data_IF_452470314403
#
_entry.id   IF_452470314403
#
_cell.length_a   1.000
_cell.length_b   1.000
_cell.length_c   1.000
_cell.angle_alpha   90.00
_cell.angle_beta   90.00
_cell.angle_gamma   90.00
#
_symmetry.space_group_name_H-M   'P 1'
#
loop_
_entity.id
_entity.type
_entity.pdbx_description
1 polymer ?
#
# COMPACT_ATOMS: atom_id res chain seq x y z
N UNK A 1 -1.91 15.62 9.59
CA UNK A 1 -1.39 14.82 7.83
C UNK A 1 -0.63 15.08 7.04
N UNK A 2 -1.41 16.89 6.72
CA UNK A 2 -1.08 17.89 5.63
C UNK A 2 0.25 18.39 6.08
N UNK A 3 0.35 19.03 7.07
CA UNK A 3 1.69 19.37 7.35
C UNK A 3 2.46 18.25 7.43
N UNK A 4 2.67 17.34 7.64
CA UNK A 4 3.46 16.38 7.74
C UNK A 4 3.78 15.95 6.23
N UNK A 5 3.07 15.73 5.30
CA UNK A 5 3.11 15.81 3.93
C UNK A 5 3.98 17.08 3.11
N UNK A 6 3.70 18.12 3.71
CA UNK A 6 4.64 19.40 3.53
C UNK A 6 5.74 19.05 3.86
N UNK A 7 6.17 19.09 4.90
CA UNK A 7 6.97 19.03 6.07
C UNK A 7 8.09 17.80 5.28
N UNK A 8 7.88 16.84 4.96
CA UNK A 8 8.64 15.86 4.02
C UNK A 8 9.10 16.05 2.81
N UNK A 9 7.93 17.08 1.88
CA UNK A 9 8.53 17.37 0.71
C UNK A 9 9.37 17.94 0.67
N UNK A 10 9.14 19.30 1.89
CA UNK A 10 10.07 20.16 1.59
C UNK A 10 11.26 19.96 2.24
N UNK A 11 11.75 18.83 2.81
CA UNK A 11 13.06 18.32 3.41
C UNK A 11 13.65 17.69 2.08
N UNK A 12 12.64 16.55 1.71
CA UNK A 12 13.02 16.14 0.13
C UNK A 12 13.88 16.65 -0.92
N UNK A 13 12.72 18.04 -1.14
CA UNK A 13 12.89 19.11 -1.99
C UNK A 13 14.25 19.52 -1.61
N UNK A 14 14.63 20.39 -0.46
CA UNK A 14 16.12 21.08 -0.22
C UNK A 14 17.23 19.93 -0.21
N UNK A 15 16.88 18.17 0.03
CA UNK A 15 18.04 17.07 -0.59
C UNK A 15 18.20 17.34 -2.07
N UNK A 16 17.44 17.66 -2.68
CA UNK A 16 17.19 17.46 -4.14
C UNK A 16 18.04 18.75 -4.25
N UNK A 17 17.70 19.91 -4.44
CA UNK A 17 18.86 21.35 -4.35
C UNK A 17 20.43 20.70 -4.13
N UNK A 18 20.27 20.07 -2.76
CA UNK A 18 21.80 19.74 -1.80
C UNK A 18 22.31 19.34 -2.96
N UNK A 19 21.46 18.13 -4.13
CA UNK A 19 22.42 16.99 -4.34
C UNK A 19 23.01 17.43 -5.78
N UNK A 20 21.83 18.61 -6.58
CA UNK A 20 21.79 19.60 -7.48
C UNK A 20 23.26 20.34 -7.16
N UNK A 21 23.83 20.71 -6.29
CA UNK A 21 24.58 21.68 -5.86
C UNK A 21 25.91 20.51 -5.78
N UNK A 22 25.89 19.80 -5.11
CA UNK A 22 26.98 18.93 -5.11
C UNK A 22 27.60 18.41 -6.19
N UNK A 23 26.54 17.95 -7.48
CA UNK A 23 26.87 17.27 -8.37
C UNK A 23 26.08 17.85 -9.28
N UNK A 24 26.51 19.28 -10.25
CA UNK A 24 25.84 19.71 -11.16
C UNK A 24 25.39 19.08 -12.79
N UNK A 25 26.37 17.98 -12.47
CA UNK A 25 26.66 17.51 -13.90
C UNK A 25 26.48 16.10 -13.89
N UNK A 26 25.67 15.20 -13.38
CA UNK A 26 26.05 13.85 -13.44
C UNK A 26 26.01 13.06 -14.49
N UNK A 27 25.73 13.91 -15.22
CA UNK A 27 25.74 13.29 -17.25
C UNK A 27 26.19 14.26 -18.34
N UNK A 28 27.67 14.19 -19.12
CA UNK A 28 27.27 14.99 -19.75
C UNK A 28 26.57 15.81 -20.55
N UNK A 29 26.26 17.46 -20.52
CA UNK A 29 24.90 18.28 -20.81
C UNK A 29 23.89 18.34 -20.18
N UNK A 30 24.09 17.68 -19.34
CA UNK A 30 22.24 17.48 -18.54
C UNK A 30 22.57 18.08 -16.89
N UNK A 31 21.96 19.06 -16.54
CA UNK A 31 22.50 20.04 -15.65
C UNK A 31 20.85 19.88 -14.88
N UNK A 32 21.54 18.77 -13.27
CA UNK A 32 20.95 18.22 -12.50
C UNK A 32 19.62 19.25 -11.50
N UNK A 33 20.22 20.42 -11.48
CA UNK A 33 19.52 21.31 -11.00
C UNK A 33 17.97 21.85 -12.27
N UNK A 34 18.26 21.81 -13.26
CA UNK A 34 17.10 22.12 -14.12
C UNK A 34 16.34 20.62 -14.04
N UNK A 35 16.64 19.87 -13.93
CA UNK A 35 15.81 18.48 -14.30
C UNK A 35 15.38 18.04 -12.94
N UNK A 36 15.80 18.45 -11.74
CA UNK A 36 15.28 18.90 -10.63
C UNK A 36 13.85 19.87 -10.36
N UNK A 37 14.43 21.34 -11.06
CA UNK A 37 13.16 21.79 -11.26
C UNK A 37 12.00 21.55 -11.80
N UNK A 38 12.64 20.88 -13.08
CA UNK A 38 11.03 20.63 -14.28
C UNK A 38 10.42 18.98 -13.42
N UNK A 39 11.21 18.26 -12.69
CA UNK A 39 10.02 16.96 -12.44
C UNK A 39 9.82 16.97 -10.91
N UNK A 40 10.53 17.76 -10.11
CA UNK A 40 9.71 18.48 -8.88
C UNK A 40 8.46 17.74 -8.58
N UNK A 41 7.57 18.52 -9.02
CA UNK A 41 6.00 18.71 -8.99
C UNK A 41 5.33 17.07 -9.07
N UNK A 42 6.04 16.76 -10.16
CA UNK A 42 5.51 15.10 -10.40
C UNK A 42 5.77 14.06 -9.45
N UNK A 43 7.40 14.49 -8.83
CA UNK A 43 7.79 13.45 -7.98
C UNK A 43 6.92 13.52 -6.58
N UNK A 44 6.61 14.72 -6.19
CA UNK A 44 5.78 15.28 -5.33
C UNK A 44 4.75 13.97 -5.66
N UNK A 45 3.86 14.55 -6.85
CA UNK A 45 2.04 13.81 -6.79
C UNK A 45 2.46 12.53 -6.96
N UNK A 46 3.29 11.60 -7.61
CA UNK A 46 3.97 10.12 -7.59
C UNK A 46 4.15 9.66 -6.41
N UNK A 47 4.71 10.40 -5.62
CA UNK A 47 4.98 9.92 -4.10
C UNK A 47 3.83 9.95 -3.26
N UNK A 48 3.07 11.16 -3.38
CA UNK A 48 2.25 11.07 -2.54
C UNK A 48 0.68 9.93 -2.74
N UNK A 49 1.11 9.88 -4.21
CA UNK A 49 -0.05 8.77 -5.02
C UNK A 49 0.60 7.56 -4.49
N UNK A 50 1.75 6.81 -4.59
CA UNK A 50 2.29 5.67 -4.22
C UNK A 50 2.16 5.54 -3.00
N UNK A 51 2.71 6.58 -2.16
CA UNK A 51 2.39 6.22 -0.64
C UNK A 51 1.38 6.33 0.13
N UNK A 52 0.27 6.42 -0.86
CA UNK A 52 -1.28 6.23 -0.20
C UNK A 52 -1.27 4.96 -0.12
N UNK A 53 -0.90 3.97 -1.65
CA UNK A 53 -1.30 2.62 -1.82
C UNK A 53 -0.38 2.16 -0.63
N UNK A 54 1.01 2.73 -0.19
CA UNK A 54 1.39 2.08 0.57
C UNK A 54 1.17 2.20 1.95
N UNK A 55 0.59 2.90 2.29
CA UNK A 55 -0.11 3.32 3.41
C UNK A 55 -1.31 2.65 3.72
N UNK A 56 -2.37 2.42 2.64
CA UNK A 56 -3.60 0.98 2.84
C UNK A 56 -3.20 -0.07 3.02
N UNK A 57 -1.70 -0.61 2.41
CA UNK A 57 -1.50 -2.08 2.93
C UNK A 57 -0.93 -2.13 4.25
N UNK A 58 -0.30 -0.99 4.68
CA UNK A 58 0.44 -0.98 5.62
C UNK A 58 -0.63 -0.71 7.06
N UNK A 59 -1.83 -0.48 6.74
CA UNK A 59 -2.80 -0.41 7.74
C UNK A 59 -3.25 -1.72 7.84
N UNK A 60 -3.31 -2.40 6.53
CA UNK A 60 -3.97 -4.14 7.07
C UNK A 60 -2.70 -4.65 7.68
N UNK A 61 -1.49 -4.39 7.15
CA UNK A 61 -0.71 -5.11 8.79
C UNK A 61 -0.54 -4.78 9.89
N UNK A 62 -0.90 -3.33 9.84
CA UNK A 62 -1.03 -2.82 11.48
C UNK A 62 -1.64 -3.05 12.17
N UNK A 63 -3.53 -3.38 11.50
CA UNK A 63 -4.53 -4.11 12.00
C UNK A 63 -4.39 -5.46 12.62
N UNK A 64 -4.13 -6.27 12.00
CA UNK A 64 -3.68 -7.56 12.16
C UNK A 64 -2.52 -8.13 12.93
N UNK A 65 -1.80 -6.98 13.17
CA UNK A 65 -0.50 -6.95 14.49
C UNK A 65 -1.12 -6.84 15.37
N UNK A 66 -1.59 -5.17 15.35
CA UNK A 66 -2.25 -4.77 16.32
C UNK A 66 -2.98 -6.06 17.57
N UNK A 67 -3.37 -6.89 17.04
CA UNK A 67 -4.52 -8.15 17.34
C UNK A 67 -3.76 -9.37 17.76
N UNK A 68 -2.98 -9.93 16.87
CA UNK A 68 -2.65 -11.15 16.89
C UNK A 68 -1.02 -11.07 17.20
N UNK A 69 -0.31 -9.71 17.46
CA UNK A 69 1.14 -9.94 18.05
C UNK A 69 2.04 -10.20 17.32
N UNK A 70 1.47 -10.93 15.93
CA UNK A 70 2.86 -11.60 14.75
C UNK A 70 2.70 -10.88 13.27
N UNK A 71 3.21 -10.96 12.51
CA UNK A 71 3.37 -10.93 11.13
C UNK A 71 2.64 -11.37 9.92
N UNK A 72 1.49 -10.91 9.21
CA UNK A 72 1.17 -11.74 8.40
C UNK A 72 1.93 -11.16 6.84
N UNK A 73 2.87 -12.34 6.62
CA UNK A 73 3.17 -12.15 5.54
C UNK A 73 2.67 -11.98 4.21
N UNK A 74 1.24 -13.15 4.31
CA UNK A 74 0.62 -13.38 3.34
C UNK A 74 -0.61 -12.19 3.17
N UNK A 75 -0.78 -11.04 4.00
CA UNK A 75 -1.09 -9.87 3.36
C UNK A 75 -0.97 -9.08 2.10
N UNK A 76 0.47 -9.36 1.75
CA UNK A 76 1.00 -9.03 0.11
C UNK A 76 0.04 -9.54 -0.54
N UNK A 77 -0.01 -10.74 -0.28
CA UNK A 77 -0.50 -11.28 -1.65
C UNK A 77 -2.40 -11.33 -1.80
N UNK A 78 -3.03 -11.32 -0.20
CA UNK A 78 -4.57 -10.22 -0.18
C UNK A 78 -4.34 -9.15 -1.43
N UNK A 79 -3.58 -8.32 -1.23
CA UNK A 79 -3.22 -7.28 -1.90
C UNK A 79 -3.10 -7.53 -3.50
N UNK A 80 -2.31 -8.26 -3.58
CA UNK A 80 -2.24 -8.50 -5.51
C UNK A 80 -3.97 -9.46 -5.26
N UNK A 81 -4.20 -10.13 -5.22
CA UNK A 81 -5.34 -11.34 -5.56
C UNK A 81 -6.84 -9.76 -5.44
N UNK A 82 -6.62 -8.83 -4.60
CA UNK A 82 -7.29 -7.74 -5.44
C UNK A 82 -7.12 -6.85 -5.94
N UNK A 83 -5.82 -6.66 -6.34
CA UNK A 83 -5.61 -6.62 -8.06
C UNK A 83 -5.81 -7.06 -9.38
N UNK A 84 -6.09 -8.19 -8.69
CA UNK A 84 -6.99 -9.36 -9.92
C UNK A 84 -7.90 -9.54 -9.93
N UNK A 85 -8.86 -9.57 -9.42
CA UNK A 85 -10.13 -9.24 -9.00
C UNK A 85 -10.57 -7.88 -9.38
N UNK A 86 -9.89 -7.01 -9.20
CA UNK A 86 -10.39 -5.73 -9.95
C UNK A 86 -10.24 -5.84 -11.58
N UNK A 87 -8.95 -6.17 -11.82
CA UNK A 87 -8.54 -6.71 -13.51
C UNK A 87 -9.83 -7.57 -13.84
N UNK A 88 -10.49 -8.61 -13.40
CA UNK A 88 -11.53 -9.43 -13.76
C UNK A 88 -12.71 -8.92 -13.52
N UNK A 89 -12.99 -8.06 -12.97
CA UNK A 89 -14.28 -7.20 -12.98
C UNK A 89 -14.38 -6.53 -14.11
N UNK A 90 -13.12 -5.30 -14.16
CA UNK A 90 -13.19 -4.32 -15.56
C UNK A 90 -13.00 -5.43 -17.08
N UNK A 91 -12.56 -6.69 -16.73
CA UNK A 91 -12.25 -7.23 -17.71
C UNK A 91 -13.46 -7.59 -18.23
N UNK A 92 -14.21 -8.40 -17.58
CA UNK A 92 -15.75 -8.73 -18.14
C UNK A 92 -16.44 -7.99 -18.18
N UNK A 93 -16.42 -6.96 -17.59
CA UNK A 93 -17.51 -5.42 -18.39
C UNK A 93 -16.89 -4.80 -19.36
N UNK A 94 -15.63 -4.74 -20.15
CA UNK A 94 -15.00 -4.82 -21.34
C UNK A 94 -15.87 -5.53 -22.10
N UNK A 95 -15.56 -6.74 -22.20
CA UNK A 95 -15.89 -7.71 -22.57
C UNK A 95 -17.80 -8.33 -22.86
N UNK A 96 -18.13 -7.52 -22.21
CA UNK A 96 -19.92 -7.19 -21.97
C UNK A 96 -19.84 -5.95 -22.49
N UNK A 97 -19.11 -5.30 -23.58
CA UNK A 97 -19.19 -3.65 -24.29
C UNK A 97 -19.74 -2.52 -23.58
N UNK A 98 -20.24 -3.02 -21.44
CA UNK A 98 -20.83 -2.24 -20.83
C UNK A 98 -19.82 -1.08 -20.18
N UNK A 99 -18.09 -1.13 -20.25
CA UNK A 99 -17.40 -0.19 -19.47
C UNK A 99 -17.88 0.92 -20.21
N UNK A 100 -18.43 1.69 -21.30
CA UNK A 100 -18.04 2.94 -21.68
C UNK A 100 -19.37 3.65 -21.35
N UNK A 101 -20.54 3.00 -21.35
CA UNK A 101 -21.54 3.22 -20.05
C UNK A 101 -21.62 3.84 -18.82
N UNK A 102 -20.85 3.68 -17.83
CA UNK A 102 -20.41 3.54 -16.68
C UNK A 102 -19.78 4.74 -16.28
N UNK A 103 -20.29 5.61 -15.17
CA UNK A 103 -19.79 6.83 -15.09
C UNK A 103 -18.32 6.31 -14.14
N UNK A 104 -17.20 7.26 -14.44
CA UNK A 104 -15.54 6.99 -13.82
C UNK A 104 -15.95 6.87 -12.25
N UNK A 105 -16.91 7.31 -11.51
CA UNK A 105 -17.13 7.04 -10.13
C UNK A 105 -17.49 5.89 -9.45
N UNK A 106 -18.70 5.46 -10.59
CA UNK A 106 -19.39 4.24 -10.36
C UNK A 106 -18.61 2.96 -10.92
N UNK A 107 -18.11 3.19 -11.41
CA UNK A 107 -17.02 1.87 -12.08
C UNK A 107 -15.83 1.76 -10.91
N UNK A 108 -15.34 2.54 -10.61
CA UNK A 108 -14.11 2.96 -9.29
C UNK A 108 -14.25 1.85 -8.57
N UNK A 109 -15.72 2.95 -7.94
CA UNK A 109 -16.62 2.19 -6.72
C UNK A 109 -16.77 0.83 -6.67
N UNK A 110 -17.54 0.47 -7.82
CA UNK A 110 -18.30 -1.06 -8.06
C UNK A 110 -16.50 -1.77 -8.10
N UNK A 111 -15.33 -1.53 -8.96
CA UNK A 111 -14.40 -2.33 -9.03
C UNK A 111 -13.38 -2.51 -7.36
N UNK A 112 -13.33 -1.57 -6.93
CA UNK A 112 -12.72 -1.12 -5.84
C UNK A 112 -13.16 -1.94 -4.45
N UNK A 113 -15.30 -2.00 -4.45
CA UNK A 113 -16.04 -2.87 -3.52
C UNK A 113 -15.85 -4.30 -3.62
N UNK A 114 -15.72 -4.53 -5.30
CA UNK A 114 -15.93 -6.35 -5.45
C UNK A 114 -14.54 -6.70 -4.70
N UNK A 115 -13.34 -6.18 -5.08
CA UNK A 115 -12.05 -6.40 -4.40
C UNK A 115 -11.92 -6.35 -2.94
N UNK A 116 -12.23 -5.75 -2.17
CA UNK A 116 -12.57 -5.50 -1.17
C UNK A 116 -13.21 -6.45 -0.37
N UNK A 117 -14.15 -6.91 -1.04
CA UNK A 117 -15.12 -7.90 -0.47
C UNK A 117 -15.01 -9.17 -0.61
N UNK A 118 -14.39 -9.62 -2.17
CA UNK A 118 -13.45 -11.30 -2.34
C UNK A 118 -12.24 -10.91 -1.23
N UNK A 119 -11.02 -9.74 -1.76
CA UNK A 119 -10.14 -9.94 -0.61
C UNK A 119 -10.24 -10.07 0.45
N UNK A 120 -11.24 -9.75 1.83
CA UNK A 120 -11.98 -9.57 2.74
C UNK A 120 -12.27 -10.62 3.41
N UNK A 121 -12.96 -11.45 2.33
CA UNK A 121 -13.71 -12.48 2.28
C UNK A 121 -12.27 -14.03 2.37
N UNK A 122 -11.50 -13.70 1.48
CA UNK A 122 -10.33 -14.55 1.36
C UNK A 122 -9.29 -14.41 2.36
N UNK A 123 -9.35 -13.12 3.21
CA UNK A 123 -8.55 -12.89 4.39
C UNK A 123 -9.37 -13.47 5.79
N UNK A 124 -10.58 -13.76 5.79
CA UNK A 124 -10.91 -14.30 6.90
C UNK A 124 -10.90 -15.79 6.45
N UNK A 125 -10.61 -16.42 5.33
CA UNK A 125 -10.83 -18.41 4.62
C UNK A 125 -9.16 -18.34 5.47
N UNK A 126 -8.05 -17.45 5.28
CA UNK A 126 -6.55 -17.53 5.76
C UNK A 126 -6.69 -17.47 7.16
N UNK A 127 -7.16 -16.61 8.04
CA UNK A 127 -7.07 -16.96 9.37
C UNK A 127 -8.09 -18.04 9.57
N UNK A 128 -9.16 -18.30 9.11
CA UNK A 128 -9.89 -19.63 9.86
C UNK A 128 -8.84 -20.91 9.30
N UNK A 129 -8.27 -21.52 8.46
CA UNK A 129 -7.80 -22.61 7.72
C UNK A 129 -6.10 -22.56 8.35
N UNK A 130 -5.56 -21.40 8.14
CA UNK A 130 -4.40 -21.54 8.44
C UNK A 130 -3.62 -20.80 9.76
N UNK A 131 -4.47 -19.89 9.99
CA UNK A 131 -3.81 -19.14 11.37
C UNK A 131 -4.72 -19.74 12.63
N UNK A 132 -5.97 -19.83 12.84
CA UNK A 132 -6.76 -19.97 14.07
C UNK A 132 -5.94 -21.51 14.61
N UNK A 133 -5.86 -22.21 14.13
CA UNK A 133 -5.14 -23.77 14.55
C UNK A 133 -3.75 -23.27 15.26
N UNK A 134 -2.81 -22.22 14.93
CA UNK A 134 -1.93 -22.20 15.36
C UNK A 134 -1.83 -20.95 16.54
N UNK A 135 -2.88 -20.44 16.64
CA UNK A 135 -2.94 -19.04 17.58
C UNK A 135 -2.54 -19.87 19.23
N UNK A 136 -2.07 -20.87 19.79
CA UNK A 136 -1.50 -21.22 21.45
C UNK A 136 0.10 -21.48 20.35
N UNK A 137 0.74 -21.70 19.37
CA UNK A 137 1.95 -22.24 19.12
C UNK A 137 2.80 -20.62 18.93
N UNK A 138 4.27 -21.52 19.39
CA UNK A 138 5.34 -20.08 19.59
C UNK A 138 5.06 -19.54 18.22
N UNK A 139 5.44 -17.82 18.81
CA UNK A 139 5.23 -17.37 17.42
C UNK A 139 5.96 -17.44 15.89
N UNK A 140 7.01 -18.04 16.04
CA UNK A 140 7.69 -18.55 14.88
C UNK A 140 6.66 -19.25 14.28
N UNK A 141 5.48 -20.09 14.56
CA UNK A 141 4.89 -21.56 13.78
C UNK A 141 4.15 -20.19 12.95
N UNK A 142 3.38 -19.81 13.37
CA UNK A 142 2.76 -18.50 12.77
C UNK A 142 3.25 -18.04 11.58
N UNK A 143 4.33 -17.65 11.88
CA UNK A 143 5.51 -16.38 11.23
C UNK A 143 5.76 -17.75 9.39
N UNK A 144 6.09 -18.40 9.98
CA UNK A 144 6.43 -19.80 8.71
C UNK A 144 4.92 -20.24 7.91
N UNK A 145 3.99 -20.69 8.33
CA UNK A 145 2.59 -20.92 8.01
C UNK A 145 2.48 -19.60 6.93
N UNK A 146 2.27 -18.07 7.68
CA UNK A 146 2.03 -16.86 6.32
C UNK A 146 3.34 -16.77 5.03
N UNK A 147 4.40 -17.22 5.19
CA UNK A 147 5.01 -17.69 4.04
C UNK A 147 4.87 -18.30 3.63
N UNK A 148 4.32 -19.60 4.05
CA UNK A 148 3.80 -20.77 2.74
C UNK A 148 2.74 -20.38 2.43
N UNK A 149 1.37 -19.57 3.19
CA UNK A 149 0.37 -19.11 2.79
C UNK A 149 0.72 -18.41 1.46
N UNK A 150 1.44 -17.35 1.56
CA UNK A 150 2.03 -16.17 0.77
C UNK A 150 2.72 -17.01 -0.70
N UNK A 151 3.38 -17.72 -0.44
CA UNK A 151 4.13 -18.95 -2.06
C UNK A 151 2.62 -19.59 -2.84
N UNK A 152 1.62 -20.33 -1.51
CA UNK A 152 0.44 -21.05 -2.21
C UNK A 152 -0.43 -20.00 -2.84
N UNK A 153 -0.59 -18.34 -2.26
CA UNK A 153 -1.81 -18.10 -2.82
C UNK A 153 -1.09 -17.42 -4.59
N UNK A 154 -0.04 -16.95 -4.49
CA UNK A 154 0.93 -17.23 -5.67
C UNK A 154 0.60 -17.74 -6.67
N UNK A 155 1.06 -19.22 -6.70
CA UNK A 155 0.63 -20.22 -7.19
C UNK A 155 -0.86 -20.58 -7.72
N UNK A 156 -1.33 -20.27 -6.66
CA UNK A 156 -3.27 -20.12 -6.66
C UNK A 156 -3.06 -19.58 -8.20
N UNK A 157 -2.94 -18.21 -8.07
CA UNK A 157 -3.42 -17.21 -8.93
C UNK A 157 -2.82 -17.52 -10.14
N UNK A 158 -1.65 -18.01 -10.25
CA UNK A 158 -1.10 -18.54 -11.61
C UNK A 158 -1.50 -19.36 -12.24
N UNK A 159 -1.85 -20.46 -11.77
CA UNK A 159 -2.98 -21.41 -11.98
C UNK A 159 -4.16 -21.22 -12.09
N UNK A 160 -4.79 -20.52 -11.37
CA UNK A 160 -5.99 -19.14 -12.48
C UNK A 160 -5.85 -18.98 -13.48
N UNK A 161 -4.87 -18.06 -13.54
CA UNK A 161 -4.43 -17.63 -14.60
C UNK A 161 -4.04 -18.31 -15.73
N UNK A 162 -3.43 -19.26 -15.61
CA UNK A 162 -2.73 -20.49 -16.94
C UNK A 162 -3.85 -21.25 -17.92
N UNK A 163 -5.04 -21.64 -16.56
CA UNK A 163 -6.53 -22.07 -17.02
C UNK A 163 -7.24 -21.06 -17.64
N UNK A 164 -7.20 -19.82 -17.11
CA UNK A 164 -8.55 -18.89 -17.91
C UNK A 164 -7.78 -17.96 -18.94
N UNK A 165 -6.60 -17.31 -19.17
CA UNK A 165 -6.39 -16.70 -20.02
C UNK A 165 -5.18 -16.86 -20.81
N UNK A 166 -3.73 -18.06 -20.35
CA UNK A 166 -3.10 -18.59 -20.54
C UNK A 166 -2.26 -17.32 -20.92
N UNK A 167 -2.06 -16.25 -19.79
CA UNK A 167 -1.01 -15.37 -19.83
C UNK A 167 -1.06 -14.42 -18.16
N UNK A 168 0.30 -14.25 -17.68
CA UNK A 168 0.55 -13.86 -16.38
C UNK A 168 0.69 -12.62 -16.34
N UNK A 169 0.80 -11.31 -17.35
CA UNK A 169 0.85 -10.47 -17.74
C UNK A 169 -0.84 -9.69 -17.72
N UNK A 170 -1.68 -9.69 -17.03
CA UNK A 170 -2.86 -9.09 -16.99
C UNK A 170 -2.93 -7.36 -17.03
N UNK A 171 -3.53 -6.89 -18.73
CA UNK A 171 -3.13 -5.22 -18.19
C UNK A 171 -4.66 -5.21 -18.51
N UNK A 172 -5.22 -4.14 -17.47
CA UNK A 172 -6.02 -3.31 -17.29
C UNK A 172 -7.02 -2.85 -18.30
N UNK A 173 -8.01 -2.96 -18.99
CA UNK A 173 -8.63 -2.62 -19.82
C UNK A 173 -9.13 -1.05 -19.64
N UNK A 174 -7.80 -0.34 -19.91
CA UNK A 174 -8.07 1.21 -19.22
C UNK A 174 -7.82 1.79 -20.58
N UNK A 175 -7.58 1.78 -21.71
CA UNK A 175 -7.59 2.22 -23.06
C UNK A 175 -8.98 2.26 -23.53
N UNK A 176 -10.46 1.64 -23.37
CA UNK A 176 -11.69 1.67 -23.21
C UNK A 176 -12.13 3.04 -22.72
N UNK A 177 -11.48 3.40 -21.60
CA UNK A 177 -11.82 4.87 -21.18
C UNK A 177 -11.39 6.04 -21.08
N UNK A 178 -12.72 6.87 -22.10
CA UNK A 178 -11.66 7.99 -22.58
C UNK A 178 -10.90 9.15 -21.64
N UNK A 179 -11.77 8.95 -20.17
CA UNK A 179 -11.56 10.05 -19.51
C UNK A 179 -10.21 9.66 -18.40
N UNK A 180 -9.37 8.08 -19.02
CA UNK A 180 -7.92 7.92 -19.05
C UNK A 180 -6.90 8.63 -19.11
N UNK A 181 -7.29 8.54 -20.66
CA UNK A 181 -6.72 8.75 -21.65
C UNK A 181 -5.76 10.44 -21.61
N UNK A 182 -6.88 11.33 -21.41
CA UNK A 182 -6.10 12.74 -21.13
C UNK A 182 -5.78 13.10 -19.77
N UNK A 183 -4.13 13.16 -19.51
CA UNK A 183 -3.86 13.79 -18.50
C UNK A 183 -3.77 15.06 -18.70
N UNK A 184 -4.28 15.31 -17.19
CA UNK A 184 -4.48 16.88 -16.64
C UNK A 184 -3.04 17.21 -16.80
N UNK A 185 -2.74 18.17 -17.43
CA UNK A 185 -1.63 19.32 -17.63
C UNK A 185 -1.86 20.71 -16.61
N UNK A 186 -0.79 20.28 -15.60
CA UNK A 186 -0.40 21.93 -14.75
C UNK A 186 0.55 22.01 -14.90
N UNK A 187 0.96 23.46 -15.17
CA UNK A 187 2.02 24.49 -15.48
C UNK A 187 2.74 25.02 -14.46
N UNK A 188 3.58 24.88 -13.72
CA UNK A 188 4.10 25.47 -12.51
C UNK A 188 5.33 25.93 -12.99
N UNK A 189 5.58 27.40 -13.04
CA UNK A 189 6.55 27.93 -13.65
C UNK A 189 7.06 27.57 -14.83
N UNK A 190 8.70 26.57 -14.85
CA UNK A 190 8.63 25.94 -16.45
C UNK A 190 8.20 24.76 -16.27
N UNK A 191 8.44 24.05 -14.94
CA UNK A 191 7.69 22.72 -15.32
C UNK A 191 5.89 22.35 -15.76
N UNK A 192 5.69 21.23 -16.72
CA UNK A 192 5.15 20.69 -16.57
C UNK A 192 4.55 19.67 -16.24
N UNK A 193 3.29 19.61 -15.13
CA UNK A 193 3.23 18.06 -14.34
C UNK A 193 2.18 17.15 -15.61
N UNK A 194 2.19 16.56 -15.71
CA UNK A 194 1.06 15.78 -16.66
C UNK A 194 0.58 14.34 -15.32
N UNK A 195 -0.41 14.81 -14.81
CA UNK A 195 -1.22 14.33 -14.13
C UNK A 195 -2.03 13.27 -14.20
N UNK A 196 -2.17 11.88 -14.09
CA UNK A 196 -3.10 10.68 -14.96
C UNK A 196 -3.89 10.78 -14.07
N UNK A 197 -5.42 10.74 -14.70
CA UNK A 197 -6.53 10.82 -13.69
C UNK A 197 -6.71 9.81 -12.84
N UNK A 198 -5.47 8.64 -13.09
CA UNK A 198 -5.89 7.29 -12.47
C UNK A 198 -5.24 7.73 -10.95
N UNK A 199 -4.22 8.76 -11.12
CA UNK A 199 -3.66 9.18 -10.04
C UNK A 199 -4.46 9.91 -8.84
N UNK A 200 -5.48 10.29 -9.46
CA UNK A 200 -6.70 11.26 -8.59
C UNK A 200 -7.50 10.49 -8.00
N UNK A 201 -7.82 9.36 -8.71
CA UNK A 201 -8.66 8.01 -8.17
C UNK A 201 -7.57 7.16 -6.87
N UNK A 202 -6.51 7.01 -7.14
CA UNK A 202 -5.82 6.22 -6.15
C UNK A 202 -6.03 7.15 -4.71
N UNK A 203 -5.62 8.58 -4.98
CA UNK A 203 -5.55 9.49 -3.76
C UNK A 203 -6.67 9.71 -3.31
N UNK A 204 -7.53 9.64 -3.86
CA UNK A 204 -9.27 9.89 -3.40
C UNK A 204 -9.82 9.09 -2.93
N UNK A 205 -9.58 7.26 -3.40
CA UNK A 205 -10.20 6.55 -3.11
C UNK A 205 -9.50 5.76 -1.49
N UNK A 206 -8.00 6.15 -1.82
CA UNK A 206 -7.30 6.02 -0.09
C UNK A 206 -7.73 6.87 0.86
N UNK A 207 -7.95 7.85 0.35
CA UNK A 207 -8.50 9.11 1.43
C UNK A 207 -9.58 8.23 1.53
N UNK A 208 -10.68 8.12 0.73
CA UNK A 208 -12.08 7.84 1.58
C UNK A 208 -12.41 6.48 2.01
N UNK A 209 -11.12 5.47 1.81
CA UNK A 209 -11.24 3.74 2.60
C UNK A 209 -10.34 4.50 3.72
N UNK A 210 -9.42 4.78 3.76
CA UNK A 210 -8.61 5.78 5.05
C UNK A 210 -9.83 6.22 6.41
N UNK A 211 -10.19 6.92 5.52
CA UNK A 211 -11.59 7.85 6.55
C UNK A 211 -12.79 6.56 6.96
N UNK A 212 -12.86 5.76 6.52
CA UNK A 212 -14.27 4.62 6.20
C UNK A 212 -13.42 3.89 7.83
N UNK A 213 -12.14 3.73 7.15
CA UNK A 213 -11.33 2.39 8.43
C UNK A 213 -11.42 3.28 9.84
N UNK A 214 -11.17 4.41 9.67
CA UNK A 214 -10.96 5.45 11.09
C UNK A 214 -12.11 5.31 11.67
N UNK A 215 -13.34 5.63 10.88
CA UNK A 215 -14.64 5.80 11.54
C UNK A 215 -15.03 4.47 11.96
N UNK A 216 -14.52 3.38 11.30
CA UNK A 216 -15.46 2.21 11.69
C UNK A 216 -14.15 1.48 12.67
N UNK A 217 -13.43 1.55 12.95
CA UNK A 217 -12.16 1.39 14.23
C UNK A 217 -12.97 2.39 15.41
N UNK A 218 -12.67 3.77 15.47
CA UNK A 218 -12.47 4.58 16.35
C UNK A 218 -14.69 5.12 16.62
N UNK A 219 -15.13 4.51 15.71
CA UNK A 219 -17.05 5.37 15.98
C UNK A 219 -17.37 3.87 16.09
N UNK A 220 -17.48 2.51 16.16
CA UNK A 220 -18.08 1.62 16.01
C UNK A 220 -18.27 0.99 17.21
N UNK A 221 -19.44 0.31 17.55
CA UNK A 221 -18.93 -0.94 18.47
C UNK A 221 -18.07 -2.09 18.42
N UNK A 222 -17.88 -2.91 17.06
CA UNK A 222 -17.18 -3.27 16.42
C UNK A 222 -15.60 -3.13 16.29
N UNK A 223 -15.39 -2.07 16.16
CA UNK A 223 -14.46 -1.35 16.52
C UNK A 223 -13.70 -1.05 17.76
N UNK A 224 -14.44 -0.87 18.90
CA UNK A 224 -13.80 -0.81 20.28
C UNK A 224 -13.63 -2.59 20.35
N UNK A 225 -14.58 -3.46 20.16
CA UNK A 225 -14.32 -5.02 20.41
C UNK A 225 -12.98 -5.19 19.95
N UNK A 226 -12.78 -4.82 18.52
CA UNK A 226 -11.46 -4.82 18.27
C UNK A 226 -10.44 -4.39 19.01
N UNK A 227 -10.72 -3.21 19.26
CA UNK A 227 -9.55 -2.41 20.20
C UNK A 227 -9.42 -3.42 21.94
N UNK A 228 -10.29 -3.47 21.91
CA UNK A 228 -10.29 -4.12 23.03
C UNK A 228 -9.18 -5.58 23.70
N UNK A 229 -9.90 -6.27 22.00
CA UNK A 229 -9.21 -7.39 21.64
C UNK A 229 -7.60 -7.21 21.55
N UNK A 230 -6.77 -5.98 21.04
CA UNK A 230 -5.91 -6.13 21.11
C UNK A 230 -4.97 -5.54 21.94
N UNK A 231 -5.89 -5.21 22.92
CA UNK A 231 -5.01 -5.28 24.05
C UNK A 231 -4.85 -6.12 25.42
N UNK A 232 -6.05 -6.75 25.68
CA UNK A 232 -5.93 -8.00 26.02
C UNK A 232 -7.19 -9.03 25.80
N UNK A 233 -6.44 -10.47 25.02
CA UNK A 233 -7.49 -11.00 24.79
C UNK A 233 -8.66 -11.95 25.49
N UNK A 234 -7.68 -12.19 26.91
CA UNK A 234 -8.49 -12.96 28.08
C UNK A 234 -9.66 -12.02 28.97
N UNK A 235 -8.85 -10.86 29.39
CA UNK A 235 -9.98 -9.76 29.84
C UNK A 235 -11.17 -9.63 28.81
N UNK A 236 -10.85 -9.60 27.76
CA UNK A 236 -11.41 -9.29 26.46
C UNK A 236 -12.81 -10.10 26.90
N UNK A 237 -12.49 -11.57 26.59
CA UNK A 237 -13.32 -12.60 26.64
C UNK A 237 -14.19 -12.87 27.95
N UNK A 238 -13.84 -12.27 29.26
CA UNK A 238 -14.15 -11.95 30.53
C UNK A 238 -15.17 -11.47 30.26
N UNK A 239 -15.16 -10.29 29.24
CA UNK A 239 -16.00 -9.08 29.48
C UNK A 239 -17.19 -9.26 28.16
N UNK A 240 -17.25 -10.69 27.80
CA UNK A 240 -18.12 -11.58 26.87
C UNK A 240 -17.93 -11.13 25.73
N UNK A 241 -17.10 -10.38 24.76
CA UNK A 241 -16.66 -10.25 23.61
C UNK A 241 -15.95 -11.58 22.87
N UNK A 242 -16.53 -11.77 21.77
CA UNK A 242 -15.98 -12.79 21.21
C UNK A 242 -14.72 -12.54 20.64
N UNK A 243 -14.18 -13.33 20.93
CA UNK A 243 -12.42 -13.01 20.45
C UNK A 243 -12.23 -13.38 18.99
N UNK A 244 -13.10 -14.47 18.98
CA UNK A 244 -12.92 -15.32 17.95
C UNK A 244 -13.52 -14.06 16.43
N UNK A 245 -14.74 -13.73 16.74
CA UNK A 245 -15.59 -12.94 15.84
C UNK A 245 -14.88 -11.67 15.71
N UNK A 246 -14.16 -11.01 16.58
CA UNK A 246 -12.99 -9.78 16.49
C UNK A 246 -11.95 -10.10 15.82
N UNK A 247 -11.51 -10.93 16.05
CA UNK A 247 -10.32 -11.97 15.59
C UNK A 247 -10.70 -11.91 13.81
N UNK A 248 -11.48 -12.65 13.26
CA UNK A 248 -11.97 -13.63 11.79
C UNK A 248 -12.44 -11.41 11.45
N UNK A 249 -13.15 -10.67 11.87
CA UNK A 249 -13.78 -9.08 11.33
C UNK A 249 -12.31 -8.22 11.49
N UNK A 250 -10.92 -8.16 12.24
CA UNK A 250 -9.95 -8.06 11.78
C UNK A 250 -9.44 -8.09 10.46
N UNK A 251 -9.29 -9.30 10.39
CA UNK A 251 -8.76 -9.73 9.01
C UNK A 251 -9.39 -9.40 7.66
N UNK A 252 -10.89 -9.64 8.09
CA UNK A 252 -11.52 -8.69 6.91
C UNK A 252 -11.52 -7.67 6.58
N UNK A 253 -11.58 -6.63 7.39
CA UNK A 253 -11.37 -5.00 7.55
C UNK A 253 -9.73 -5.07 6.98
N UNK A 254 -8.91 -5.86 7.47
CA UNK A 254 -7.34 -5.31 6.96
C UNK A 254 -7.15 -6.14 5.48
N UNK A 255 -7.81 -7.42 5.22
CA UNK A 255 -8.17 -7.87 3.73
C UNK A 255 -8.68 -7.12 2.83
N UNK A 256 -9.96 -6.40 3.63
CA UNK A 256 -10.49 -5.80 2.44
C UNK A 256 -10.18 -4.06 2.11
N UNK A 257 -8.57 -3.62 3.06
CA UNK A 257 -8.29 -2.48 2.54
C UNK A 257 -7.13 -2.99 1.61
N UNK A 258 -6.71 -3.91 1.70
CA UNK A 258 -5.40 -4.52 1.26
C UNK A 258 -6.07 -4.76 -0.35
N UNK A 259 -7.30 -5.41 -0.05
CA UNK A 259 -8.18 -5.27 -1.53
C UNK A 259 -7.92 -4.26 -2.49
N UNK A 260 -8.81 -3.01 -1.41
CA UNK A 260 -8.88 -1.87 -2.30
C UNK A 260 -7.74 -1.05 -2.84
N UNK A 261 -6.69 -1.53 -1.85
CA UNK A 261 -5.42 -1.08 -2.28
C UNK A 261 -4.69 -1.70 -3.30
N UNK A 262 -4.83 -3.03 -4.09
CA UNK A 262 -4.56 -3.81 -4.95
C UNK A 262 -5.86 -3.18 -6.03
N UNK A 263 -6.56 -3.03 -5.79
CA UNK A 263 -7.31 -2.51 -7.31
C UNK A 263 -6.83 -1.19 -7.88
N UNK A 264 -6.92 -0.33 -6.86
CA UNK A 264 -5.87 0.97 -7.28
C UNK A 264 -5.00 0.98 -7.69
N UNK A 265 -4.09 0.40 -7.19
CA UNK A 265 -2.81 0.03 -7.25
C UNK A 265 -2.23 -0.71 -9.07
N UNK A 266 -3.48 -1.46 -9.63
CA UNK A 266 -3.42 -2.09 -10.78
C UNK A 266 -4.10 -0.97 -11.84
N UNK A 267 -4.99 -0.20 -11.48
CA UNK A 267 -5.27 0.99 -12.08
C UNK A 267 -4.10 1.69 -12.63
N UNK A 268 -3.65 2.25 -11.60
CA UNK A 268 -2.63 3.01 -11.59
C UNK A 268 -1.19 2.61 -12.60
N UNK A 269 -1.13 1.56 -12.48
CA UNK A 269 0.45 0.54 -12.60
C UNK A 269 -0.47 0.41 -14.53
N UNK A 270 -1.40 -0.32 -14.67
CA UNK A 270 -1.98 -0.53 -15.60
C UNK A 270 -2.06 -2.18 -16.12
N UNK A 271 -0.86 -2.88 -15.28
CA UNK A 271 -0.74 -4.31 -15.75
C UNK A 271 -0.72 -4.99 -14.25
N UNK A 272 -0.85 -6.14 -14.34
CA UNK A 272 -0.82 -7.04 -12.72
C UNK A 272 -0.29 -8.37 -13.03
N UNK A 273 0.68 -8.85 -12.32
CA UNK A 273 1.58 -10.41 -12.01
C UNK A 273 0.99 -10.95 -11.23
N UNK A 274 1.10 -12.00 -11.25
CA UNK A 274 0.96 -12.95 -9.90
C UNK A 274 2.09 -12.83 -8.78
N UNK A 275 3.13 -11.91 -8.90
CA UNK A 275 4.60 -11.51 -7.91
C UNK A 275 3.90 -10.13 -7.54
N UNK A 276 3.02 -9.81 -8.20
CA UNK A 276 2.78 -7.66 -7.89
C UNK A 276 2.35 -7.88 -6.34
N UNK A 277 2.37 -8.66 -5.66
CA UNK A 277 2.05 -8.59 -4.35
C UNK A 277 3.63 -8.30 -3.23
N UNK A 278 4.49 -8.94 -3.89
CA UNK A 278 5.37 -9.48 -3.08
C UNK A 278 6.08 -7.95 -2.64
N UNK A 279 6.85 -6.84 -3.70
CA UNK A 279 7.99 -6.01 -3.01
C UNK A 279 7.08 -4.47 -2.55
N UNK A 280 5.65 -4.16 -3.50
CA UNK A 280 4.93 -3.81 -2.55
C UNK A 280 4.28 -3.93 -1.27
N UNK A 281 4.32 -5.00 -0.96
CA UNK A 281 3.92 -5.71 0.86
C UNK A 281 5.32 -5.80 1.55
N UNK A 282 6.15 -5.64 1.08
CA UNK A 282 7.65 -5.85 1.44
C UNK A 282 7.75 -4.52 2.14
N UNK A 283 7.27 -3.41 0.89
CA UNK A 283 7.96 -1.90 1.42
C UNK A 283 6.40 -1.09 2.53
N UNK A 284 5.41 -1.81 2.12
CA UNK A 284 4.38 -1.38 3.23
C UNK A 284 4.39 -1.95 4.57
N UNK A 285 5.41 -3.49 4.65
CA UNK A 285 5.59 -3.66 5.94
C UNK A 285 6.36 -2.94 6.55
N UNK A 286 7.33 -2.37 5.88
CA UNK A 286 8.59 -1.25 6.61
C UNK A 286 7.95 0.22 6.65
N UNK A 287 7.26 0.17 5.66
CA UNK A 287 6.14 1.59 6.08
C UNK A 287 5.23 1.53 7.66
N UNK A 288 4.96 0.28 7.61
CA UNK A 288 4.32 -0.15 9.00
C UNK A 288 5.07 0.04 10.35
N UNK A 289 6.59 -0.72 9.91
CA UNK A 289 7.39 -0.75 11.45
C UNK A 289 7.84 0.81 11.79
N UNK A 290 8.25 1.62 10.34
CA UNK A 290 8.32 3.30 10.15
C UNK A 290 7.63 3.76 10.96
N UNK A 291 6.41 3.55 10.98
CA UNK A 291 5.31 4.48 11.35
C UNK A 291 4.70 4.56 12.62
N UNK A 292 5.58 2.78 13.02
CA UNK A 292 5.18 2.33 14.39
C UNK A 292 4.40 1.04 14.09
N UNK A 293 4.17 0.19 14.15
CA UNK A 293 3.58 -1.22 14.37
C UNK A 293 2.46 -1.19 15.23
N UNK A 294 1.09 -1.38 14.95
CA UNK A 294 -0.37 -0.71 15.97
C UNK A 294 -0.52 0.32 16.19
N UNK A 295 -0.29 1.31 15.05
CA UNK A 295 -0.69 2.46 15.14
C UNK A 295 -1.35 2.71 13.93
N UNK A 296 -2.58 3.49 13.52
CA UNK A 296 -3.24 3.49 11.94
C UNK A 296 -2.60 4.83 11.64
N UNK A 297 -2.47 5.99 12.48
CA UNK A 297 -1.78 7.19 12.04
C UNK A 297 -0.49 6.90 11.54
N UNK A 298 0.31 6.39 12.47
CA UNK A 298 1.97 5.57 12.16
C UNK A 298 1.63 5.19 10.94
N UNK A 299 1.23 3.80 10.46
CA UNK A 299 1.08 3.25 9.36
C UNK A 299 1.09 4.36 7.93
N UNK A 300 -0.34 4.78 8.28
CA UNK A 300 -0.24 6.48 7.46
C UNK A 300 0.71 7.05 6.87
N UNK A 301 0.99 7.51 7.90
CA UNK A 301 2.14 8.19 8.02
C UNK A 301 4.13 7.81 7.06
N UNK A 302 4.37 6.89 7.82
CA UNK A 302 5.13 5.74 7.09
C UNK A 302 4.94 5.22 5.58
N UNK A 303 3.66 5.28 5.32
CA UNK A 303 3.38 4.76 3.92
C UNK A 303 3.60 5.77 3.11
N UNK A 304 3.31 7.33 3.49
CA UNK A 304 3.42 8.30 2.90
C UNK A 304 4.77 8.54 2.60
N UNK A 305 6.14 8.34 3.78
CA UNK A 305 7.39 8.65 3.80
C UNK A 305 7.79 8.19 3.13
N UNK A 306 7.50 6.78 2.63
CA UNK A 306 7.96 5.49 1.75
C UNK A 306 8.02 6.42 0.51
N UNK A 307 6.94 6.55 0.30
CA UNK A 307 6.57 6.95 -1.27
C UNK A 307 7.08 7.96 -1.68
N UNK A 308 6.98 9.19 -0.68
CA UNK A 308 8.09 9.97 -1.02
C UNK A 308 9.04 10.06 -1.37
N UNK A 309 9.76 9.24 -0.30
CA UNK A 309 11.40 9.05 -0.37
C UNK A 309 11.40 8.42 -1.96
N UNK A 310 11.04 7.06 -2.41
CA UNK A 310 10.79 6.24 -3.79
C UNK A 310 10.84 7.31 -4.70
N UNK A 311 9.60 8.25 -4.68
CA UNK A 311 9.24 9.04 -6.11
C UNK A 311 10.39 9.88 -6.39
N UNK A 312 11.30 10.61 -5.31
CA UNK A 312 12.37 11.43 -5.14
C UNK A 312 13.62 10.48 -5.46
N UNK A 313 14.29 9.32 -5.24
CA UNK A 313 15.46 8.51 -5.35
C UNK A 313 14.99 7.88 -6.90
N UNK A 314 13.49 7.68 -7.68
CA UNK A 314 13.60 7.51 -8.65
C UNK A 314 13.67 8.61 -9.87
N UNK A 315 13.14 9.81 -9.35
CA UNK A 315 13.20 11.02 -10.09
C UNK A 315 15.14 11.40 -10.47
N UNK A 316 15.50 11.34 -9.24
CA UNK A 316 16.91 11.54 -9.27
C UNK A 316 17.97 10.51 -9.53
N UNK A 317 18.04 9.44 -9.10
CA UNK A 317 18.68 8.14 -9.65
C UNK A 317 19.01 7.98 -11.04
N UNK A 318 18.10 8.28 -11.86
CA UNK A 318 17.98 8.14 -12.86
C UNK A 318 19.34 8.72 -14.13
N UNK A 319 19.69 9.97 -13.43
CA UNK A 319 20.35 10.98 -13.74
C UNK A 319 22.32 10.26 -13.53
N UNK A 320 21.97 9.27 -12.30
CA UNK A 320 23.68 9.22 -12.56
C UNK A 320 23.78 7.63 -13.19
N UNK A 321 24.43 7.73 -13.96
CA UNK A 321 25.04 6.30 -15.26
C UNK A 321 24.98 5.02 -14.04
N UNK A 322 25.94 5.33 -12.99
CA UNK A 322 26.63 3.84 -12.07
C UNK A 322 25.24 3.43 -11.06
N UNK A 323 24.03 4.20 -10.61
CA UNK A 323 23.41 3.92 -9.57
C UNK A 323 22.60 3.62 -10.37
N UNK A 324 21.92 4.46 -11.08
CA UNK A 324 20.69 3.96 -12.35
C UNK A 324 19.48 3.78 -10.86
N UNK A 325 17.92 3.75 -11.53
CA UNK A 325 17.21 3.60 -10.64
C UNK A 325 16.88 2.04 -10.27
N UNK A 326 17.78 1.25 -10.44
CA UNK A 326 17.79 -0.31 -10.01
C UNK A 326 17.82 -0.15 -8.86
N UNK A 327 18.77 0.88 -8.14
CA UNK A 327 19.49 1.12 -6.48
C UNK A 327 18.13 1.77 -5.79
N UNK A 328 16.91 2.24 -6.15
CA UNK A 328 16.20 3.35 -5.41
C UNK A 328 15.74 2.11 -4.19
N UNK A 329 15.37 0.76 -4.38
CA UNK A 329 14.41 0.17 -3.30
C UNK A 329 16.19 0.09 -2.18
N UNK A 330 17.08 0.24 -2.64
CA UNK A 330 18.39 -0.57 -1.59
C UNK A 330 18.25 1.05 -0.87
N UNK A 331 18.61 2.02 -1.26
CA UNK A 331 18.64 3.34 -0.92
C UNK A 331 16.96 3.90 0.36
N UNK A 332 16.18 3.32 -0.25
CA UNK A 332 14.72 3.68 0.04
C UNK A 332 15.06 2.81 1.64
N UNK A 333 15.54 1.57 1.40
CA UNK A 333 15.42 0.77 2.77
C UNK A 333 16.45 1.52 3.28
N UNK A 334 18.05 2.02 3.11
CA UNK A 334 18.69 2.01 3.51
C UNK A 334 18.30 2.85 4.27
N UNK A 335 17.56 4.08 3.79
CA UNK A 335 16.95 5.80 5.00
C UNK A 335 16.25 5.28 6.11
N UNK A 336 15.21 3.99 5.73
CA UNK A 336 14.52 3.38 6.66
C UNK A 336 15.07 2.68 7.89
N UNK A 337 16.21 1.47 7.06
CA UNK A 337 17.10 1.58 8.48
C UNK A 337 17.80 2.31 8.92
N UNK A 338 18.19 4.09 8.79
CA UNK A 338 18.82 4.54 9.45
C UNK A 338 18.12 5.51 10.41
N UNK A 339 16.37 5.47 9.88
CA UNK A 339 15.45 6.14 10.76
C UNK A 339 15.04 5.32 12.03
N UNK A 340 15.00 3.78 11.65
CA UNK A 340 14.65 3.12 12.61
C UNK A 340 15.91 2.88 13.79
N UNK A 341 17.63 3.21 13.38
CA UNK A 341 18.30 3.02 14.30
C UNK A 341 18.15 4.47 15.00
N UNK A 342 17.58 5.68 14.34
CA UNK A 342 17.74 6.59 15.34
C UNK A 342 16.15 6.62 16.48
N UNK A 343 15.60 5.92 16.13
CA UNK A 343 13.82 6.01 16.23
C UNK A 343 13.49 4.45 16.43
N UNK A 344 13.89 3.59 17.37
CA UNK A 344 13.26 2.02 16.80
C UNK A 344 11.95 1.96 17.06
N UNK A 345 11.20 2.96 17.68
CA UNK A 345 9.68 3.14 18.38
C UNK A 345 9.11 3.19 16.72
N UNK A 346 9.54 3.69 15.85
CA UNK A 346 9.12 4.21 14.59
C UNK A 346 8.33 5.96 15.09
N UNK A 347 8.30 6.64 13.73
CA UNK A 347 7.04 7.84 13.89
C UNK A 347 6.60 8.27 15.07
N UNK A 348 5.67 7.57 15.19
CA UNK A 348 4.61 7.63 15.93
C UNK A 348 3.79 6.38 16.74
N UNK A 349 5.13 5.47 17.42
CA UNK A 349 5.24 4.35 18.08
C UNK A 349 5.40 4.55 19.53
N UNK A 350 4.27 3.87 20.37
CA UNK A 350 4.09 4.32 21.82
C UNK A 350 5.84 3.63 22.35
N UNK A 351 6.69 4.08 23.05
CA UNK A 351 7.62 3.79 24.05
C UNK A 351 6.98 2.92 24.63
N UNK A 352 7.80 1.23 24.81
CA UNK A 352 7.21 0.73 25.48
C UNK A 352 8.48 0.79 26.84
N UNK A 353 7.92 1.43 27.66
CA UNK A 353 8.85 1.48 29.17
C UNK A 353 8.90 0.20 29.47
N UNK A 354 10.41 -0.45 29.23
CA UNK A 354 10.74 -1.49 29.78
C UNK A 354 10.21 -2.12 31.65
N UNK A 355 9.51 -2.15 32.06
CA UNK A 355 8.82 -2.40 33.63
C UNK A 355 10.40 -2.99 34.09
N UNK A 356 11.32 -2.51 34.69
CA UNK A 356 12.25 -3.50 35.28
C UNK A 356 12.18 -4.05 36.80
#
# INVERSE_FOLDING_TARGET
>A
MLVFIVGAALVLTLLSYLLALLFPEPRPNISLMTQVNRQLPGMIVSGITIGFVYAMIALGYTLVYGVLKFINFAHSEIFMFGSVVGFEVMQRLAEGGNLPGWSPVLLVAFVVLAAMLASGLLAVLIERVAYRPLRGAPRLVPLISAIGVSFFMIDVVRAFQAITRNDFNLTYPLNNLEWIRNPVKLAIGEATVNIRPTQFIVVLGAVVTLIALNYFVNGTKLGRGIRAVSQDMATAGLMGINVNRMISLTFFVGGAFGGAAGALFGMNVGTVTPFVGFIPGIKAFTAAVLGGIGNITGALLGGLTLGLIESFLNGLLVYFPVLGQRYTDVFAFSVLILILIFRPSGLLGERVDEKV
#
